data_IF_063061945001
#
_entry.id   IF_063061945001
#
_cell.length_a   1.000
_cell.length_b   1.000
_cell.length_c   1.000
_cell.angle_alpha   90.00
_cell.angle_beta   90.00
_cell.angle_gamma   90.00
#
_symmetry.space_group_name_H-M   'P 1'
#
loop_
_entity.id
_entity.type
_entity.pdbx_description
1 polymer ?
#
# COMPACT_ATOMS: atom_id res chain seq x y z
N UNK A 1 1.91 12.66 -16.22
CA UNK A 1 2.96 13.79 -15.37
C UNK A 1 3.57 13.07 -13.86
N UNK A 2 4.78 13.19 -12.83
CA UNK A 2 4.45 13.24 -11.68
C UNK A 2 3.37 14.24 -10.66
N UNK A 3 3.08 14.07 -9.89
CA UNK A 3 2.85 15.30 -9.19
C UNK A 3 4.25 16.30 -8.64
N UNK A 4 4.64 16.12 -8.29
CA UNK A 4 6.43 16.72 -8.04
C UNK A 4 6.42 17.83 -8.68
N UNK A 5 6.08 17.65 -10.80
CA UNK A 5 6.50 18.58 -11.12
C UNK A 5 5.44 19.93 -11.11
N UNK A 6 4.26 19.65 -10.17
CA UNK A 6 3.41 20.77 -10.20
C UNK A 6 3.94 21.77 -9.24
N UNK A 7 3.40 23.44 -9.86
CA UNK A 7 3.42 24.14 -8.62
C UNK A 7 3.02 23.83 -6.74
N UNK A 8 3.77 25.19 -6.22
CA UNK A 8 3.32 24.35 -4.48
C UNK A 8 1.79 24.38 -4.83
N UNK A 9 0.84 25.42 -5.45
CA UNK A 9 -0.16 25.39 -5.59
C UNK A 9 -1.05 24.28 -5.80
N UNK A 10 -1.08 23.71 -7.14
CA UNK A 10 -1.30 23.29 -7.79
C UNK A 10 -1.20 21.33 -7.04
N UNK A 11 0.15 21.05 -6.52
CA UNK A 11 0.66 20.00 -5.86
C UNK A 11 -0.17 19.68 -4.68
N UNK A 12 -0.72 20.86 -3.82
CA UNK A 12 -1.29 21.25 -3.23
C UNK A 12 -2.77 20.36 -3.27
N UNK A 13 -3.27 21.14 -4.10
CA UNK A 13 -4.95 21.15 -4.85
C UNK A 13 -5.06 19.82 -5.53
N UNK A 14 -3.80 19.14 -5.75
CA UNK A 14 -4.35 17.97 -6.25
C UNK A 14 -3.77 16.72 -5.21
N UNK A 15 -3.00 16.75 -4.48
CA UNK A 15 -3.13 15.85 -3.26
C UNK A 15 -4.41 15.81 -2.06
N UNK A 16 -5.03 17.03 -2.04
CA UNK A 16 -6.66 17.53 -1.40
C UNK A 16 -7.26 16.56 -2.17
N UNK A 17 -7.32 16.58 -3.67
CA UNK A 17 -8.48 15.54 -4.31
C UNK A 17 -8.08 14.25 -4.30
N UNK A 18 -7.31 13.91 -4.74
CA UNK A 18 -6.40 12.57 -4.87
C UNK A 18 -6.42 11.79 -3.09
N UNK A 19 -6.77 12.26 -2.22
CA UNK A 19 -7.03 11.56 -0.83
C UNK A 19 -8.41 11.93 -0.59
N UNK A 20 -9.21 12.88 -1.30
CA UNK A 20 -10.39 13.02 -0.71
C UNK A 20 -11.58 11.57 -0.98
N UNK A 21 -12.28 11.67 -0.18
CA UNK A 21 -13.17 10.49 0.11
C UNK A 21 -14.43 10.25 -1.78
N UNK A 22 -14.60 11.45 -2.10
CA UNK A 22 -15.43 11.58 -2.99
C UNK A 22 -14.67 10.94 -4.55
N UNK A 23 -13.21 10.58 -4.69
CA UNK A 23 -12.76 10.08 -5.70
C UNK A 23 -12.39 9.16 -5.51
N UNK A 24 -12.37 8.25 -4.66
CA UNK A 24 -11.87 7.05 -4.02
C UNK A 24 -13.23 6.29 -4.94
N UNK A 25 -14.10 6.86 -5.75
CA UNK A 25 -14.84 5.45 -6.40
C UNK A 25 -14.05 5.08 -7.62
N UNK A 26 -13.15 6.06 -8.06
CA UNK A 26 -12.29 5.96 -8.88
C UNK A 26 -11.83 5.14 -9.30
N UNK A 27 -10.95 4.59 -7.83
CA UNK A 27 -9.99 3.15 -7.48
C UNK A 27 -11.15 2.29 -8.34
N UNK A 28 -9.96 1.62 -9.22
CA UNK A 28 -10.43 0.08 -9.63
C UNK A 28 -9.06 -1.10 -9.14
N UNK A 29 -9.48 -2.14 -8.05
CA UNK A 29 -8.69 -2.97 -7.66
C UNK A 29 -8.08 -3.88 -8.79
N UNK A 30 -6.52 -3.94 -8.86
CA UNK A 30 -6.36 -5.16 -9.62
C UNK A 30 -6.95 -6.29 -9.30
N UNK A 31 -7.28 -7.15 -9.99
CA UNK A 31 -7.83 -8.62 -9.78
C UNK A 31 -6.53 -9.71 -9.00
N UNK A 32 -5.34 -9.44 -9.75
CA UNK A 32 -4.17 -10.61 -9.34
C UNK A 32 -3.83 -9.60 -7.76
N UNK A 33 -3.88 -8.61 -7.20
CA UNK A 33 -4.12 -8.04 -6.12
C UNK A 33 -4.61 -8.63 -5.02
N UNK A 34 -6.09 -8.80 -5.36
CA UNK A 34 -7.08 -9.42 -4.40
C UNK A 34 -6.83 -11.15 -4.66
N UNK A 35 -6.72 -11.57 -5.57
CA UNK A 35 -6.42 -12.94 -5.38
C UNK A 35 -4.81 -12.99 -4.59
N UNK A 36 -3.98 -12.57 -4.73
CA UNK A 36 -2.71 -12.99 -3.92
C UNK A 36 -2.86 -12.06 -2.69
N UNK A 37 -3.93 -11.75 -2.23
CA UNK A 37 -4.24 -11.34 -1.04
C UNK A 37 -4.92 -12.20 0.15
N UNK A 38 -5.77 -12.64 -1.00
CA UNK A 38 -6.61 -13.85 -0.55
C UNK A 38 -6.21 -15.67 -0.53
N UNK A 39 -4.95 -15.68 -1.27
CA UNK A 39 -4.17 -16.80 -1.38
C UNK A 39 -3.32 -16.76 -0.03
N UNK A 40 -2.72 -15.32 0.34
CA UNK A 40 -1.95 -15.23 1.34
C UNK A 40 -2.31 -15.31 3.07
N UNK A 41 -3.58 -15.07 3.22
CA UNK A 41 -4.70 -14.95 4.12
C UNK A 41 -4.61 -16.74 4.74
N UNK A 42 -4.72 -17.24 3.27
CA UNK A 42 -4.77 -18.91 3.55
C UNK A 42 -3.06 -19.04 4.18
N UNK A 43 -2.43 -18.81 3.76
CA UNK A 43 -1.46 -19.30 4.10
C UNK A 43 -0.34 -18.67 5.51
N UNK A 44 -1.27 -17.48 6.11
CA UNK A 44 -0.28 -16.79 7.13
C UNK A 44 -1.06 -15.61 7.26
N UNK A 45 -0.60 -14.46 8.20
CA UNK A 45 -0.81 -13.37 8.46
C UNK A 45 -0.31 -12.32 7.60
N UNK A 46 -1.51 -11.80 7.15
CA UNK A 46 -1.41 -10.52 6.18
C UNK A 46 -1.20 -9.05 6.54
N UNK A 47 -0.27 -8.01 6.62
CA UNK A 47 -0.36 -6.54 7.37
C UNK A 47 -0.48 -5.84 5.68
N UNK A 48 -1.57 -4.94 5.07
CA UNK A 48 -1.51 -4.15 4.44
C UNK A 48 -1.12 -2.76 5.12
N UNK A 49 -0.07 -2.66 4.60
CA UNK A 49 0.50 -0.94 4.46
C UNK A 49 -0.02 -0.34 3.30
N UNK A 50 -0.45 0.59 4.27
CA UNK A 50 -0.98 2.45 2.95
C UNK A 50 -0.60 3.40 2.93
N UNK A 51 -0.30 4.29 1.74
CA UNK A 51 -0.15 5.65 1.49
C UNK A 51 -1.05 6.71 2.51
N UNK A 52 -2.42 5.83 1.89
CA UNK A 52 -4.03 6.54 2.33
C UNK A 52 -3.75 6.79 3.99
N UNK A 53 -4.03 8.29 4.18
CA UNK A 53 -4.20 8.91 5.40
C UNK A 53 -4.95 8.09 6.30
N UNK A 54 -4.87 8.29 7.44
CA UNK A 54 -5.84 7.91 8.77
C UNK A 54 -7.24 7.49 8.66
N UNK A 55 -7.81 9.04 8.24
CA UNK A 55 -9.19 9.39 8.46
C UNK A 55 -10.23 8.55 6.68
N UNK A 56 -9.22 8.16 6.11
CA UNK A 56 -9.79 7.19 5.29
C UNK A 56 -9.86 6.03 5.64
N UNK A 57 -9.74 5.51 6.72
CA UNK A 57 -9.44 3.72 7.23
C UNK A 57 -10.82 3.81 6.79
N UNK A 58 -12.34 4.39 7.39
CA UNK A 58 -13.28 3.32 7.59
C UNK A 58 -13.85 3.07 6.11
N UNK A 59 -13.61 4.52 5.38
CA UNK A 59 -14.50 4.32 3.38
C UNK A 59 -13.66 3.06 3.18
N UNK A 60 -12.09 3.07 2.97
CA UNK A 60 -10.84 2.37 2.35
C UNK A 60 -11.69 0.75 2.84
N UNK A 61 -11.90 0.49 3.96
CA UNK A 61 -12.57 -0.99 4.83
C UNK A 61 -13.61 -1.18 3.92
N UNK A 62 -14.60 -0.38 4.01
CA UNK A 62 -16.11 -0.68 3.14
C UNK A 62 -15.94 -0.85 1.70
N UNK A 63 -14.83 -0.34 0.99
CA UNK A 63 -14.15 -0.88 0.12
C UNK A 63 -13.92 -2.08 -0.49
N UNK A 64 -12.98 -2.43 0.37
CA UNK A 64 -12.45 -3.32 0.59
C UNK A 64 -13.06 -4.58 0.80
N UNK A 65 -14.12 -4.59 1.78
CA UNK A 65 -14.97 -5.45 2.26
C UNK A 65 -16.56 -5.37 0.86
N UNK A 66 -16.59 -4.89 0.15
CA UNK A 66 -17.11 -4.84 -0.83
C UNK A 66 -16.71 -5.61 -2.56
N UNK A 67 -15.25 -5.68 -1.92
CA UNK A 67 -14.61 -6.46 -3.42
C UNK A 67 -14.42 -7.66 -2.99
N UNK A 68 -14.94 -8.01 -1.64
CA UNK A 68 -14.71 -9.12 -1.11
C UNK A 68 -14.07 -9.95 0.00
N UNK A 69 -13.03 -8.82 0.04
CA UNK A 69 -12.16 -8.85 1.24
C UNK A 69 -12.01 -9.12 2.75
N UNK A 70 -11.55 -10.07 3.51
CA UNK A 70 -12.03 -10.44 4.80
C UNK A 70 -11.49 -9.73 5.51
N UNK A 71 -11.66 -7.90 5.44
CA UNK A 71 -11.13 -7.42 6.34
C UNK A 71 -10.51 -7.88 7.52
N UNK A 72 -11.45 -8.13 8.49
CA UNK A 72 -11.34 -9.01 10.00
C UNK A 72 -9.64 -9.62 10.11
N UNK A 73 -9.40 -10.39 9.30
CA UNK A 73 -8.33 -11.10 8.83
C UNK A 73 -7.18 -10.52 8.46
N UNK A 74 -7.01 -9.38 7.58
CA UNK A 74 -6.23 -8.11 7.49
C UNK A 74 -5.70 -7.03 8.69
N UNK A 75 -4.16 -7.11 8.81
CA UNK A 75 -3.84 -5.55 10.19
C UNK A 75 -3.76 -4.90 8.55
N UNK A 76 -3.93 -3.60 9.06
CA UNK A 76 -4.09 -2.17 8.55
C UNK A 76 -3.40 -1.35 9.27
N UNK A 77 -2.10 -0.63 8.13
CA UNK A 77 -1.11 0.20 9.18
C UNK A 77 -1.64 1.44 7.40
N UNK A 78 -2.06 2.44 8.69
CA UNK A 78 -2.31 3.60 7.70
C UNK A 78 -1.18 4.63 7.85
N UNK A 79 -1.28 6.02 6.45
CA UNK A 79 -0.64 7.08 6.75
C UNK A 79 -0.89 7.67 8.21
N UNK A 80 -0.18 7.77 9.05
CA UNK A 80 -0.40 8.79 10.57
C UNK A 80 -0.75 10.52 9.64
N UNK A 81 -1.57 11.35 10.93
CA UNK A 81 -2.03 12.44 10.30
C UNK A 81 -0.86 13.53 10.52
N UNK A 82 -0.09 14.33 9.81
CA UNK A 82 0.98 14.96 9.34
C UNK A 82 1.89 14.55 9.21
N UNK A 83 2.06 13.67 8.98
CA UNK A 83 3.49 12.16 8.29
C UNK A 83 3.56 12.74 6.69
N UNK A 84 4.36 13.35 6.15
CA UNK A 84 4.40 14.12 4.82
C UNK A 84 5.62 13.61 3.97
N UNK A 85 6.35 12.65 5.04
CA UNK A 85 7.57 11.80 4.36
C UNK A 85 6.91 11.14 3.12
N UNK A 86 7.67 10.77 1.87
CA UNK A 86 7.89 10.25 1.36
C UNK A 86 7.08 8.95 1.58
N UNK A 87 6.42 7.95 0.21
CA UNK A 87 5.99 6.52 0.64
C UNK A 87 6.57 5.66 1.31
N UNK A 88 7.67 5.05 0.38
CA UNK A 88 9.22 4.27 0.59
C UNK A 88 9.59 4.80 2.17
N UNK A 89 9.55 5.84 2.45
CA UNK A 89 10.24 6.27 4.04
C UNK A 89 9.39 5.28 5.21
N UNK A 90 7.96 5.98 4.66
CA UNK A 90 6.86 5.64 5.72
C UNK A 90 6.77 4.12 5.97
N UNK A 91 6.69 3.60 4.38
CA UNK A 91 6.77 2.40 4.30
C UNK A 91 7.60 1.23 5.05
N UNK A 92 9.40 1.71 4.76
CA UNK A 92 10.41 1.62 5.32
C UNK A 92 10.03 1.09 7.07
N UNK A 93 9.88 2.51 7.43
CA UNK A 93 9.32 2.39 8.93
C UNK A 93 8.60 1.84 9.90
N UNK A 94 7.61 1.75 8.83
CA UNK A 94 6.41 0.17 9.57
C UNK A 94 6.94 -0.91 9.21
N UNK A 95 7.90 -1.30 8.38
CA UNK A 95 8.22 -2.75 7.93
C UNK A 95 8.86 -3.07 9.02
N UNK A 96 10.00 -2.27 9.24
CA UNK A 96 11.19 -2.54 10.81
C UNK A 96 10.73 -2.80 11.78
N UNK A 97 9.55 -2.48 11.70
CA UNK A 97 8.33 -2.63 13.24
C UNK A 97 8.05 -4.49 12.92
N UNK A 98 8.05 -4.91 12.19
CA UNK A 98 7.59 -5.95 11.53
C UNK A 98 8.74 -7.06 11.91
N UNK A 99 8.46 -8.35 12.17
CA UNK A 99 9.37 -9.62 12.39
C UNK A 99 8.79 -10.82 11.35
N UNK A 100 9.80 -11.45 10.87
CA UNK A 100 9.35 -12.94 9.90
C UNK A 100 8.66 -12.69 9.05
N UNK A 101 8.70 -11.25 8.32
CA UNK A 101 7.92 -10.78 7.01
C UNK A 101 8.80 -12.04 5.73
N UNK A 102 7.96 -12.84 5.44
CA UNK A 102 8.72 -13.62 4.38
C UNK A 102 7.99 -13.17 3.35
N UNK A 103 7.40 -12.63 3.41
CA UNK A 103 7.19 -11.77 1.41
C UNK A 103 6.80 -10.60 1.42
N UNK A 104 6.77 -9.71 0.48
CA UNK A 104 6.48 -7.89 0.39
C UNK A 104 6.24 -8.41 -0.95
N UNK A 105 4.88 -7.26 -1.22
CA UNK A 105 4.45 -7.24 -2.20
C UNK A 105 4.19 -5.25 -2.68
N UNK A 106 4.09 -4.77 -3.47
CA UNK A 106 4.53 -3.35 -3.29
C UNK A 106 4.27 -3.31 -5.26
N UNK A 107 4.17 -2.32 -5.77
CA UNK A 107 3.91 -1.50 -6.74
C UNK A 107 5.40 -0.29 -7.28
N UNK A 108 6.02 0.17 -6.19
CA UNK A 108 7.14 0.61 -5.62
C UNK A 108 8.46 0.09 -6.10
N UNK A 109 9.67 0.19 -6.54
CA UNK A 109 10.47 -0.65 -6.63
C UNK A 109 11.63 -0.01 -5.10
N UNK A 110 10.95 1.49 -5.08
CA UNK A 110 11.85 2.07 -4.02
C UNK A 110 11.62 1.28 -2.35
N UNK A 111 10.38 1.26 -2.67
CA UNK A 111 9.66 0.47 -1.31
C UNK A 111 10.28 -1.09 -1.19
N UNK A 112 10.66 -1.98 -2.10
CA UNK A 112 10.68 -3.22 -1.95
C UNK A 112 12.45 -3.11 -1.79
N UNK A 113 13.13 -2.34 -1.80
CA UNK A 113 14.61 -1.87 -1.71
C UNK A 113 15.12 -1.81 -0.39
N UNK A 114 13.64 -1.26 0.00
CA UNK A 114 14.21 -1.01 1.56
C UNK A 114 14.24 -1.88 2.05
N UNK A 115 12.75 -2.91 1.83
CA UNK A 115 12.57 -3.63 2.23
C UNK A 115 14.09 -4.79 2.44
N UNK A 116 14.26 -5.01 1.25
CA UNK A 116 15.47 -6.15 1.01
C UNK A 116 16.11 -5.75 2.17
N UNK A 117 16.92 -4.23 2.88
CA UNK A 117 17.86 -4.19 3.71
C UNK A 117 16.86 -4.52 5.32
N UNK A 118 16.10 -4.28 5.26
CA UNK A 118 15.07 -4.53 6.47
C UNK A 118 14.93 -6.27 6.95
N UNK A 119 14.41 -6.71 5.93
CA UNK A 119 14.33 -7.98 5.66
C UNK A 119 14.73 -9.33 4.33
N UNK A 120 15.86 -9.18 4.39
CA UNK A 120 17.09 -9.49 3.61
C UNK A 120 16.54 -11.20 3.01
N UNK A 121 15.54 -11.93 3.44
CA UNK A 121 15.22 -13.06 3.37
C UNK A 121 13.95 -13.14 2.73
N UNK A 122 13.16 -12.25 2.54
CA UNK A 122 11.63 -12.11 2.52
C UNK A 122 12.19 -11.89 0.64
N UNK A 123 10.85 -12.95 0.19
CA UNK A 123 10.34 -12.53 -1.75
C UNK A 123 9.94 -11.14 -1.55
N UNK A 124 10.49 -10.75 -2.69
CA UNK A 124 9.91 -9.33 -3.03
C UNK A 124 9.21 -9.52 -4.28
N UNK A 125 7.90 -9.02 -3.98
CA UNK A 125 7.13 -8.64 -5.43
C UNK A 125 6.73 -7.80 -6.32
N UNK A 126 7.18 -7.39 -7.02
CA UNK A 126 6.96 -5.95 -7.95
C UNK A 126 5.88 -5.94 -8.59
N UNK A 127 4.69 -5.27 -8.57
CA UNK A 127 3.46 -5.28 -8.90
C UNK A 127 3.31 -4.33 -9.97
N UNK A 128 3.08 -4.54 -11.34
CA UNK A 128 3.02 -3.92 -12.45
C UNK A 128 1.55 -4.49 -13.00
N UNK A 129 0.93 -3.83 -13.60
CA UNK A 129 -0.32 -3.59 -14.48
C UNK A 129 -1.09 -5.10 -13.49
N UNK A 130 -1.62 -5.89 -14.39
CA UNK A 130 -2.36 -6.96 -13.75
C UNK A 130 -1.31 -7.86 -13.64
N UNK A 131 0.02 -8.03 -13.00
CA UNK A 131 0.94 -8.97 -12.86
C UNK A 131 2.10 -9.27 -12.00
N UNK A 132 2.60 -9.37 -11.39
CA UNK A 132 4.15 -9.01 -10.72
C UNK A 132 5.18 -9.74 -11.32
N UNK A 133 6.56 -9.34 -10.98
CA UNK A 133 7.66 -10.33 -11.06
C UNK A 133 8.62 -9.77 -9.44
N UNK A 134 9.46 -10.94 -9.36
CA UNK A 134 10.08 -11.45 -8.52
C UNK A 134 11.25 -10.28 -8.87
N UNK A 135 11.24 -9.60 -7.55
CA UNK A 135 13.02 -8.95 -7.20
C UNK A 135 13.90 -10.07 -6.49
N UNK A 136 14.99 -10.28 -7.55
CA UNK A 136 16.05 -10.46 -6.85
C UNK A 136 16.60 -9.59 -5.89
#
# INVERSE_FOLDING_TARGET
ASPDLLDHNLRRKFWKLFLSKEFMVFDRPRRIGIELLLSRLEMGRVVVITGRPQHLREATIRELKAFGIPVERVFFLFRPKGDYRKDYVLKADFLSRLSNVIEVHDDSIEVLMEARKIHPHAKLYLHKGNGYELVD
#
